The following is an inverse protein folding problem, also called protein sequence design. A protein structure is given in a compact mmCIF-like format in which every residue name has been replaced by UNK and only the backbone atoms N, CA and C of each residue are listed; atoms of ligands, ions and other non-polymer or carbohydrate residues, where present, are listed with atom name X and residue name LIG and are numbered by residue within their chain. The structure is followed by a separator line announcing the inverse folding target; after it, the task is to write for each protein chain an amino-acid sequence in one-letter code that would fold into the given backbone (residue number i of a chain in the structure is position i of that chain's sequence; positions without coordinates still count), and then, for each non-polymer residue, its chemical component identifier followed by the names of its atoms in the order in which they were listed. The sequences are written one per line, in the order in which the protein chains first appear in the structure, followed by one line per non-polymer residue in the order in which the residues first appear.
data_IF_378718607237
#
_entry.id   IF_378718607237
#
_cell.length_a   1.000
_cell.length_b   1.000
_cell.length_c   1.000
_cell.angle_alpha   90.00
_cell.angle_beta   90.00
_cell.angle_gamma   90.00
#
_symmetry.space_group_name_H-M   'P 1'
#
loop_
_entity.id
_entity.type
_entity.pdbx_description
1 polymer ?
#
# COMPACT_ATOMS: atom_id res chain seq x y z
N UNK A 1 -5.16 18.42 21.91
CA UNK A 1 -5.54 17.07 21.61
C UNK A 1 -5.38 17.13 20.41
N UNK A 2 -4.45 16.48 19.83
CA UNK A 2 -4.39 16.15 18.24
C UNK A 2 -5.12 15.17 17.50
N UNK A 3 -6.30 15.35 16.49
CA UNK A 3 -7.00 13.94 16.23
C UNK A 3 -6.42 13.61 14.93
N UNK A 4 -5.91 12.08 15.12
CA UNK A 4 -5.31 11.54 14.19
C UNK A 4 -6.35 10.82 13.24
N UNK A 5 -5.88 10.72 11.84
CA UNK A 5 -6.41 10.43 11.14
C UNK A 5 -5.85 8.82 10.67
N UNK A 6 -6.81 7.90 10.79
CA UNK A 6 -5.91 6.06 10.48
C UNK A 6 -5.91 6.21 8.75
N UNK A 7 -4.74 5.58 8.23
CA UNK A 7 -4.30 5.17 7.05
C UNK A 7 -4.44 3.92 6.73
N UNK A 8 -3.95 3.13 7.76
CA UNK A 8 -3.50 1.66 7.58
C UNK A 8 -3.66 0.59 9.15
N UNK A 9 -4.19 -0.18 8.46
CA UNK A 9 -4.43 -1.36 9.84
C UNK A 9 -3.09 -2.30 9.64
N UNK A 10 -2.71 -2.27 10.62
CA UNK A 10 -1.34 -3.33 10.94
C UNK A 10 -1.81 -4.84 11.22
N UNK A 11 -0.78 -5.35 10.40
CA UNK A 11 -0.30 -7.15 10.74
C UNK A 11 -1.78 -8.00 10.10
N UNK A 12 -2.72 -7.85 10.01
CA UNK A 12 -3.78 -8.26 9.83
C UNK A 12 -4.93 -7.41 9.40
N UNK A 13 -6.09 -7.75 8.29
CA UNK A 13 -7.18 -7.63 8.07
C UNK A 13 -8.07 -7.11 9.70
N UNK A 14 -7.57 -8.34 10.48
CA UNK A 14 -8.57 -7.81 11.77
C UNK A 14 -7.74 -7.31 13.00
N UNK A 15 -6.53 -6.96 12.44
CA UNK A 15 -5.25 -6.30 13.46
C UNK A 15 -6.15 -5.14 14.44
N UNK A 16 -5.56 -5.09 15.37
CA UNK A 16 -6.45 -3.97 16.63
C UNK A 16 -5.41 -2.59 16.69
N UNK A 17 -4.57 -2.75 15.34
CA UNK A 17 -3.96 -1.46 15.78
C UNK A 17 -3.94 -0.38 13.98
N UNK A 18 -4.08 1.18 14.20
CA UNK A 18 -4.07 1.55 13.46
C UNK A 18 -2.82 2.54 12.79
N UNK A 19 -2.34 2.68 11.79
CA UNK A 19 -1.27 4.07 11.95
C UNK A 19 -2.08 5.55 11.03
N UNK A 20 -1.22 6.45 11.52
CA UNK A 20 -1.25 8.04 10.53
C UNK A 20 -0.90 7.79 10.17
N UNK A 21 -0.58 8.77 8.83
CA UNK A 21 0.64 9.53 7.92
C UNK A 21 2.25 9.29 8.38
N UNK A 22 2.28 9.35 9.79
CA UNK A 22 3.89 9.46 10.43
C UNK A 22 3.96 8.51 11.10
N UNK A 23 3.31 7.47 10.46
CA UNK A 23 3.26 6.10 11.50
C UNK A 23 2.94 5.76 12.58
N UNK A 24 2.49 7.06 13.25
CA UNK A 24 2.11 6.83 14.85
C UNK A 24 1.00 5.76 14.65
N UNK A 25 0.86 4.77 16.09
CA UNK A 25 0.19 3.62 16.47
C UNK A 25 -1.07 4.10 17.00
N UNK A 26 -2.29 3.56 17.09
CA UNK A 26 -2.95 3.90 17.68
C UNK A 26 -4.24 3.06 18.00
N UNK A 27 -5.24 2.50 18.94
CA UNK A 27 -6.03 1.45 18.98
C UNK A 27 -7.15 1.92 17.87
N UNK A 28 -7.37 0.49 17.35
CA UNK A 28 -8.48 0.89 15.65
C UNK A 28 -9.74 1.20 16.07
N UNK A 29 -10.64 0.33 17.46
CA UNK A 29 -11.83 0.03 18.47
C UNK A 29 -12.21 1.82 18.29
N UNK A 30 -11.44 2.74 18.60
CA UNK A 30 -11.93 3.97 18.74
C UNK A 30 -11.79 4.66 18.07
N UNK A 31 -10.88 4.03 16.95
CA UNK A 31 -10.37 5.40 15.24
C UNK A 31 -11.38 5.13 14.97
N UNK A 32 -11.95 4.00 14.46
CA UNK A 32 -12.54 3.46 12.85
C UNK A 32 -14.21 3.56 12.94
N UNK A 33 -14.95 3.99 12.28
CA UNK A 33 -16.37 4.02 12.03
C UNK A 33 -16.64 3.00 11.06
N UNK A 34 -17.29 2.37 11.55
CA UNK A 34 -17.43 1.12 11.46
C UNK A 34 -17.59 0.39 9.53
N UNK A 35 -17.82 1.16 9.15
CA UNK A 35 -17.94 1.06 7.21
C UNK A 35 -16.32 1.67 6.34
N UNK A 36 -15.54 2.19 7.13
CA UNK A 36 -14.12 2.26 6.26
C UNK A 36 -13.56 1.53 6.08
N UNK A 37 -13.37 1.29 4.99
CA UNK A 37 -12.24 0.13 4.78
C UNK A 37 -11.24 0.83 4.38
N UNK A 38 -10.09 0.22 5.30
CA UNK A 38 -8.58 0.83 5.05
C UNK A 38 -7.80 -0.30 4.72
N UNK A 39 -6.64 0.15 3.54
CA UNK A 39 -5.48 -0.67 3.22
C UNK A 39 -4.52 -1.51 4.73
N UNK A 40 -4.18 -2.82 4.27
CA UNK A 40 -3.85 -3.24 5.69
C UNK A 40 -1.93 -3.79 5.23
N UNK A 41 -1.17 -3.10 6.47
CA UNK A 41 -0.10 -3.22 5.93
C UNK A 41 0.50 -4.80 6.83
N UNK A 42 1.12 -5.23 5.58
CA UNK A 42 1.61 -6.94 6.34
C UNK A 42 3.00 -7.11 6.87
N UNK A 43 3.52 -8.33 7.21
CA UNK A 43 4.99 -8.64 7.27
C UNK A 43 5.75 -7.26 8.16
N UNK A 44 4.95 -7.29 9.59
CA UNK A 44 5.30 -6.37 10.75
C UNK A 44 4.37 -6.78 12.15
N UNK A 45 5.53 -7.17 12.95
CA UNK A 45 5.38 -7.64 13.93
C UNK A 45 4.57 -6.85 14.91
N UNK A 46 3.09 -7.46 15.23
CA UNK A 46 1.85 -6.03 16.60
C UNK A 46 1.73 -6.89 17.62
N UNK A 47 3.20 -7.85 17.75
CA UNK A 47 2.55 -8.44 19.59
C UNK A 47 3.17 -7.21 20.72
N UNK A 48 3.83 -6.14 19.91
CA UNK A 48 4.85 -5.36 21.33
C UNK A 48 4.89 -4.09 20.89
N UNK A 49 3.44 -3.36 20.26
CA UNK A 49 3.00 -2.52 19.55
C UNK A 49 2.04 -1.66 21.12
N UNK A 50 2.63 -0.55 20.85
CA UNK A 50 1.97 0.42 21.82
C UNK A 50 1.21 1.99 20.99
N UNK A 51 0.06 1.96 21.81
CA UNK A 51 -0.59 3.44 21.35
C UNK A 51 0.41 4.52 21.94
N UNK A 52 0.63 5.24 19.95
CA UNK A 52 1.80 6.29 20.44
C UNK A 52 3.08 6.19 19.94
N UNK A 53 3.28 5.24 20.04
CA UNK A 53 4.35 4.40 19.48
C UNK A 53 4.64 4.54 18.16
N UNK A 54 5.56 5.04 17.66
CA UNK A 54 6.44 5.14 16.20
C UNK A 54 6.94 4.32 15.33
N UNK A 55 6.17 3.60 14.64
CA UNK A 55 6.78 2.54 13.67
C UNK A 55 7.92 2.89 12.12
N UNK A 56 8.81 2.85 12.78
CA UNK A 56 9.58 3.60 11.51
C UNK A 56 10.03 2.69 10.21
N UNK A 57 9.81 1.46 9.91
CA UNK A 57 9.87 0.88 9.03
C UNK A 57 8.75 1.02 8.34
N UNK A 58 7.82 1.51 9.01
CA UNK A 58 6.42 1.92 7.91
C UNK A 58 6.59 2.92 6.49
N UNK A 59 7.38 4.07 6.44
CA UNK A 59 7.63 4.97 5.42
C UNK A 59 7.32 4.53 4.26
N UNK A 60 8.06 3.21 3.83
CA UNK A 60 7.04 2.48 2.31
C UNK A 60 5.93 2.53 2.03
N UNK A 61 5.27 2.11 2.71
CA UNK A 61 4.00 1.49 2.84
C UNK A 61 3.26 2.63 3.00
N UNK A 62 2.99 3.51 3.53
CA UNK A 62 3.09 4.81 3.90
C UNK A 62 2.89 5.75 2.85
N UNK A 63 4.15 5.47 2.23
CA UNK A 63 4.11 6.75 1.66
C UNK A 63 3.53 6.08 0.17
N UNK A 64 3.28 5.22 -0.29
CA UNK A 64 2.46 4.33 -1.49
C UNK A 64 0.97 4.74 -0.81
N UNK A 65 0.94 4.67 0.02
CA UNK A 65 -0.62 4.88 0.44
C UNK A 65 -1.67 6.61 0.09
N UNK A 66 -0.53 7.11 0.35
CA UNK A 66 -0.50 8.78 0.68
C UNK A 66 -0.81 9.38 -0.68
N UNK A 67 -0.09 8.26 -1.24
CA UNK A 67 0.27 8.91 -3.02
C UNK A 67 -0.11 8.38 -3.82
N UNK A 68 -0.90 7.42 -3.37
CA UNK A 68 -2.40 6.65 -4.54
C UNK A 68 -3.53 7.39 -3.59
N UNK A 69 -3.90 7.71 -2.92
CA UNK A 69 -5.33 8.39 -2.19
C UNK A 69 -5.07 9.94 -2.82
N UNK A 70 -4.17 10.50 -2.82
CA UNK A 70 -3.72 11.91 -3.06
C UNK A 70 -4.14 11.77 -4.94
N UNK A 71 -3.25 10.43 -5.38
CA UNK A 71 -3.22 11.20 -6.96
C UNK A 71 -3.72 9.89 -7.96
N UNK A 72 -3.69 8.88 -7.58
CA UNK A 72 -4.22 7.81 -8.01
C UNK A 72 -5.48 7.00 -8.12
N UNK A 73 -6.37 7.58 -7.91
CA UNK A 73 -8.19 7.24 -7.17
C UNK A 73 -8.75 5.85 -8.20
N UNK A 74 -8.19 5.75 -8.85
CA UNK A 74 -8.49 4.42 -9.73
C UNK A 74 -8.04 3.21 -9.14
N UNK A 75 -6.96 3.30 -8.06
CA UNK A 75 -6.16 2.41 -7.55
C UNK A 75 -6.69 1.95 -6.29
N UNK A 76 -7.45 1.22 -6.11
CA UNK A 76 -8.12 0.59 -4.65
C UNK A 76 -6.60 -0.16 -4.07
N UNK A 77 -6.37 -0.12 -3.11
CA UNK A 77 -4.85 -0.48 -2.08
C UNK A 77 -6.10 -1.40 -1.33
N UNK A 78 -5.96 -2.99 -1.16
CA UNK A 78 -6.09 -3.97 -0.37
C UNK A 78 -5.10 -4.13 0.84
N UNK A 79 -4.39 -4.07 0.39
CA UNK A 79 -2.63 -4.34 0.98
C UNK A 79 -1.20 -4.42 0.49
N UNK A 80 -0.48 -4.03 1.70
CA UNK A 80 0.98 -3.88 1.52
C UNK A 80 1.77 -4.53 1.99
N UNK A 81 2.19 -5.65 2.00
CA UNK A 81 3.21 -6.44 1.74
C UNK A 81 4.77 -6.08 2.22
N UNK A 82 4.96 -5.88 3.17
CA UNK A 82 6.62 -5.72 3.48
C UNK A 82 7.96 -6.52 3.37
N UNK A 83 7.80 -7.66 2.80
CA UNK A 83 8.56 -8.61 2.57
C UNK A 83 9.99 -8.18 1.32
N UNK A 84 10.97 -8.06 1.94
CA UNK A 84 11.98 -7.61 1.41
C UNK A 84 12.60 -6.44 1.57
N UNK A 85 13.89 -6.34 1.22
CA UNK A 85 14.57 -4.96 1.65
C UNK A 85 14.57 -4.07 0.89
N UNK A 86 14.47 -4.45 -0.11
CA UNK A 86 14.36 -3.38 -1.71
C UNK A 86 12.96 -3.46 -2.45
N UNK A 87 12.01 -4.06 -2.33
CA UNK A 87 10.46 -3.84 -2.98
C UNK A 87 9.63 -3.66 -2.24
N UNK A 88 8.36 -3.40 -2.40
CA UNK A 88 7.34 -3.86 -1.33
C UNK A 88 6.09 -4.64 -2.62
N UNK A 89 5.34 -5.76 -1.52
CA UNK A 89 4.48 -6.18 -2.40
C UNK A 89 3.02 -5.30 -2.46
N UNK A 90 2.52 -4.72 -3.05
CA UNK A 90 1.50 -3.74 -2.93
C UNK A 90 -0.09 -5.07 -4.05
N UNK A 91 -0.71 -5.16 -3.34
CA UNK A 91 -2.08 -5.98 -3.21
C UNK A 91 -3.30 -5.15 -3.86
N UNK A 92 -3.93 -4.88 -5.10
CA UNK A 92 -4.69 -3.90 -5.20
C UNK A 92 -5.87 -4.16 -6.08
N UNK A 93 -6.87 -3.52 -6.44
CA UNK A 93 -8.01 -3.44 -7.47
C UNK A 93 -7.15 -2.20 -8.32
N UNK A 94 -7.78 -2.53 -9.91
CA UNK A 94 -7.87 -1.33 -10.71
C UNK A 94 -9.20 -0.83 -11.02
N UNK A 95 -9.92 0.16 -10.59
CA UNK A 95 -11.31 0.45 -11.11
C UNK A 95 -12.73 -0.63 -11.11
N UNK A 96 -12.08 -1.07 -10.30
CA UNK A 96 -13.06 -1.93 -9.36
C UNK A 96 -12.93 -3.53 -10.24
N UNK A 97 -11.41 -3.80 -10.75
CA UNK A 97 -11.56 -5.39 -11.34
C UNK A 97 -11.10 -6.03 -10.73
N UNK A 98 -10.73 -7.03 -10.97
CA UNK A 98 -9.79 -7.77 -10.29
C UNK A 98 -8.82 -8.03 -9.09
N UNK A 99 -8.67 -8.46 -8.57
CA UNK A 99 -7.43 -8.10 -7.77
C UNK A 99 -5.85 -8.40 -8.36
N UNK A 100 -4.97 -7.37 -8.71
CA UNK A 100 -3.65 -7.67 -8.98
C UNK A 100 -2.22 -7.45 -8.39
N UNK A 101 -1.37 -7.49 -8.37
CA UNK A 101 0.00 -6.77 -7.14
C UNK A 101 0.57 -6.67 -8.08
N UNK A 102 1.81 -5.45 -7.50
CA UNK A 102 2.32 -4.79 -7.88
C UNK A 102 4.10 -4.77 -6.99
N UNK A 103 4.53 -4.99 -7.60
CA UNK A 103 6.48 -5.15 -6.76
C UNK A 103 6.92 -3.36 -7.27
N UNK A 104 7.15 -3.25 -6.43
CA UNK A 104 7.22 -1.21 -5.77
C UNK A 104 8.62 -1.68 -5.45
N UNK A 105 9.76 -1.01 -5.99
CA UNK A 105 11.37 -1.26 -5.80
C UNK A 105 11.37 0.29 -4.53
N UNK A 106 11.41 0.03 -3.28
CA UNK A 106 11.80 1.18 -1.95
C UNK A 106 13.29 1.24 -1.91
N UNK A 107 13.49 2.55 -2.05
CA UNK A 107 15.59 2.72 -2.32
C UNK A 107 15.58 4.47 -2.49
N UNK A 108 16.91 4.90 -2.52
CA UNK A 108 17.04 6.09 -2.68
C UNK A 108 16.95 6.21 -4.17
N UNK A 109 16.21 7.30 -4.78
CA UNK A 109 16.21 8.06 -6.15
C UNK A 109 14.83 7.39 -6.86
N UNK A 110 13.80 6.39 -5.77
CA UNK A 110 12.60 5.55 -6.94
C UNK A 110 12.00 6.96 -6.98
N UNK A 111 11.33 7.61 -7.90
CA UNK A 111 10.34 8.29 -7.92
C UNK A 111 8.70 7.60 -8.36
N UNK A 112 8.30 7.77 -7.08
CA UNK A 112 6.84 6.58 -6.99
C UNK A 112 5.49 7.41 -7.73
N UNK A 113 6.00 8.89 -8.23
CA UNK A 113 5.13 8.96 -9.08
C UNK A 113 5.08 8.70 -10.27
N UNK A 114 6.17 8.50 -10.69
CA UNK A 114 6.87 7.73 -12.08
C UNK A 114 6.21 6.52 -12.03
N UNK A 115 6.78 5.18 -11.18
CA UNK A 115 6.08 4.11 -11.05
C UNK A 115 4.60 3.81 -11.23
N UNK A 116 3.80 4.73 -10.45
CA UNK A 116 2.50 4.83 -10.12
C UNK A 116 2.03 5.03 -11.08
N UNK A 117 2.50 5.73 -12.28
CA UNK A 117 1.85 6.24 -13.81
C UNK A 117 2.24 5.16 -14.80
N UNK A 118 3.79 4.64 -14.84
CA UNK A 118 3.84 3.26 -15.38
C UNK A 118 3.05 2.14 -15.29
N UNK A 119 2.47 1.81 -13.76
CA UNK A 119 2.05 0.80 -13.45
C UNK A 119 0.09 0.98 -13.97
N UNK A 120 -0.26 2.44 -14.00
CA UNK A 120 -1.74 2.42 -14.64
C UNK A 120 -1.44 2.28 -16.03
N UNK A 121 -0.84 2.65 -16.43
CA UNK A 121 0.05 2.01 -18.48
C UNK A 121 -0.21 0.84 -18.70
N UNK A 122 0.52 0.29 -17.77
CA UNK A 122 0.90 -1.13 -17.83
C UNK A 122 -0.51 -1.78 -17.40
N UNK A 123 -1.25 -1.70 -16.62
CA UNK A 123 -2.53 -2.51 -16.40
C UNK A 123 -3.21 -2.01 -17.59
N UNK A 124 -3.73 -0.84 -18.25
CA UNK A 124 -4.08 -0.53 -19.20
C UNK A 124 -4.11 -1.25 -20.41
N UNK A 125 -2.84 -1.33 -20.92
CA UNK A 125 -2.18 -1.77 -22.00
C UNK A 125 -2.51 -3.94 -21.64
N UNK A 126 -2.31 -4.27 -20.17
CA UNK A 126 -2.75 -5.55 -20.21
C UNK A 126 -4.19 -6.33 -19.74
N UNK A 127 -4.86 -4.81 -19.69
CA UNK A 127 -6.47 -5.13 -20.09
C UNK A 127 -7.04 -5.11 -21.36
N UNK A 128 -6.19 -4.46 -22.28
CA UNK A 128 -6.80 -5.09 -23.36
C UNK A 128 -6.38 -5.99 -24.48
N UNK A 129 -5.43 -6.56 -23.96
CA UNK A 129 -4.87 -8.03 -24.09
C UNK A 129 -5.88 -9.24 -23.87
N UNK A 130 -6.76 -9.23 -22.70
CA UNK A 130 -7.34 -10.09 -22.13
C UNK A 130 -6.80 -10.45 -20.81
N UNK A 131 -5.82 -9.94 -20.23
CA UNK A 131 -5.02 -10.46 -18.82
C UNK A 131 -4.86 -9.61 -17.83
N UNK A 132 -5.59 -8.96 -17.31
CA UNK A 132 -5.45 -8.44 -16.25
C UNK A 132 -4.54 -8.28 -15.30
N UNK A 133 -4.84 -10.08 -15.08
CA UNK A 133 -4.66 -10.26 -13.56
C UNK A 133 -2.78 -11.03 -13.84
N UNK A 134 -2.16 -10.55 -13.11
CA UNK A 134 -0.61 -10.78 -12.96
C UNK A 134 0.19 -9.76 -12.04
N UNK A 135 1.72 -10.39 -11.71
CA UNK A 135 2.21 -9.40 -10.90
C UNK A 135 2.71 -8.52 -11.70
N UNK A 136 3.08 -7.09 -11.80
CA UNK A 136 3.23 -5.79 -11.81
C UNK A 136 4.45 -5.45 -11.09
N UNK A 137 5.60 -6.10 -12.17
CA UNK A 137 6.82 -5.71 -11.45
C UNK A 137 7.89 -4.43 -11.79
N UNK A 138 7.34 -3.44 -11.01
CA UNK A 138 8.75 -2.16 -11.19
C UNK A 138 9.58 -1.68 -11.09
N UNK A 139 10.40 -2.74 -10.45
CA UNK A 139 11.98 -2.67 -9.94
C UNK A 139 12.60 -2.48 -11.20
N UNK A 140 12.02 -3.04 -12.75
CA UNK A 140 13.66 -2.64 -14.29
C UNK A 140 13.10 -1.10 -14.89
N UNK A 141 14.23 -0.48 -15.14
CA UNK A 141 14.67 0.74 -15.42
C UNK A 141 13.65 1.16 -16.45
N UNK A 142 12.62 1.82 -16.12
CA UNK A 142 11.65 2.27 -17.14
C UNK A 142 10.70 1.25 -17.61
N UNK A 143 10.91 0.12 -17.33
CA UNK A 143 9.97 -1.39 -17.68
C UNK A 143 8.76 -1.45 -16.42
N UNK A 144 8.01 -2.02 -17.08
CA UNK A 144 7.05 -3.09 -16.18
C UNK A 144 6.99 -4.35 -16.33
N UNK A 145 7.10 -5.00 -16.09
CA UNK A 145 7.21 -7.17 -16.36
C UNK A 145 6.42 -7.20 -15.78
N UNK A 146 5.42 -7.89 -16.74
CA UNK A 146 3.94 -8.33 -16.38
C UNK A 146 4.42 -10.28 -16.16
N UNK A 147 4.07 -11.09 -14.84
CA UNK A 147 4.11 -12.19 -14.84
C UNK A 147 2.73 -12.87 -14.31
#
# INVERSE_FOLDING_TARGET
MVERIPRAVLGSPRGRWVVDEEGVVFPRVESMLAERQLPVILGISDQNLEGGARVGNLRPALSIIMQVARNFRDIEIRAIHMQGTDKVNMIMRFRGQKTCQALIPVGHGSNLGLLLTALQSAILQAGRRGDPRGIFDLSFDGNVIIR
#
